data_IF_023753244232
#
_entry.id   IF_023753244232
#
_cell.length_a   1.000
_cell.length_b   1.000
_cell.length_c   1.000
_cell.angle_alpha   90.00
_cell.angle_beta   90.00
_cell.angle_gamma   90.00
#
_symmetry.space_group_name_H-M   'P 1'
#
loop_
_entity.id
_entity.type
_entity.pdbx_description
1 polymer ?
#
# COMPACT_ATOMS: atom_id res chain seq x y z
N UNK A 1 1.19 -6.30 14.80
CA UNK A 1 2.19 -7.57 13.48
C UNK A 1 2.84 -6.54 12.42
N UNK A 2 4.13 -6.22 12.40
CA UNK A 2 4.92 -4.94 11.15
C UNK A 2 4.68 -5.99 10.38
N UNK A 3 3.92 -5.06 9.44
CA UNK A 3 4.14 -5.45 7.93
C UNK A 3 5.43 -5.28 7.04
N UNK A 4 6.10 -5.95 6.94
CA UNK A 4 7.47 -6.33 6.53
C UNK A 4 8.05 -5.53 5.38
N UNK A 5 6.73 -5.48 4.38
CA UNK A 5 6.68 -4.67 2.84
C UNK A 5 6.39 -3.21 3.15
N UNK A 6 5.86 -2.59 4.00
CA UNK A 6 5.30 -1.10 4.28
C UNK A 6 5.98 -0.42 5.33
N UNK A 7 6.74 0.24 4.85
CA UNK A 7 7.19 1.44 5.60
C UNK A 7 5.82 1.81 6.29
N UNK A 8 6.08 1.68 7.81
CA UNK A 8 5.05 2.29 8.23
C UNK A 8 4.62 3.96 8.30
N UNK A 9 5.70 4.41 8.66
CA UNK A 9 5.82 6.20 8.75
C UNK A 9 5.53 6.47 8.01
N UNK A 10 5.63 6.13 6.28
CA UNK A 10 5.35 6.84 5.31
C UNK A 10 3.85 6.51 4.77
N UNK A 11 3.37 5.59 5.67
CA UNK A 11 1.72 5.74 5.21
C UNK A 11 1.37 5.70 6.47
N UNK A 12 1.49 6.18 7.52
CA UNK A 12 0.98 6.97 8.76
C UNK A 12 1.39 8.72 8.02
N UNK A 13 1.79 8.97 7.26
CA UNK A 13 2.45 10.32 6.87
C UNK A 13 1.32 10.99 5.05
N UNK A 14 0.59 9.55 5.07
CA UNK A 14 0.06 10.21 4.29
C UNK A 14 -1.60 10.77 4.81
N UNK A 15 -2.12 11.76 4.49
CA UNK A 15 -3.29 12.17 5.43
C UNK A 15 -4.89 11.44 4.90
N UNK A 16 -5.74 11.30 5.47
CA UNK A 16 -7.02 11.18 5.21
C UNK A 16 -7.54 12.28 3.87
N UNK A 17 -8.28 11.05 3.22
CA UNK A 17 -8.60 11.07 1.50
C UNK A 17 -7.57 11.48 0.36
N UNK A 18 -6.41 11.22 0.76
CA UNK A 18 -5.42 11.20 -0.16
C UNK A 18 -5.41 9.93 -0.96
N UNK A 19 -4.54 9.72 -1.93
CA UNK A 19 -4.29 8.88 -3.37
C UNK A 19 -2.89 8.50 -2.93
N UNK A 20 -2.28 7.20 -2.89
CA UNK A 20 -1.29 6.94 -2.96
C UNK A 20 -1.41 5.73 -3.65
N UNK A 21 -0.06 5.23 -3.89
CA UNK A 21 0.42 3.58 -4.67
C UNK A 21 1.41 2.75 -3.57
N UNK A 22 1.71 1.75 -3.74
CA UNK A 22 2.37 0.46 -2.95
C UNK A 22 3.91 1.45 -2.97
N UNK A 23 4.10 1.56 -3.74
CA UNK A 23 5.67 2.37 -4.50
C UNK A 23 5.73 3.50 -3.19
N UNK A 24 4.54 4.16 -2.68
CA UNK A 24 4.96 5.51 -1.58
C UNK A 24 5.07 5.10 -0.45
N UNK A 25 4.83 3.68 -0.41
CA UNK A 25 4.67 3.10 1.19
C UNK A 25 5.81 2.17 1.17
N UNK A 26 5.99 1.85 0.42
CA UNK A 26 7.12 0.16 0.34
C UNK A 26 8.42 0.58 0.96
N UNK A 27 9.07 -0.81 1.99
CA UNK A 27 9.96 -0.50 2.82
C UNK A 27 11.48 -0.10 1.63
N UNK A 28 12.37 0.66 2.28
CA UNK A 28 13.37 0.85 1.48
C UNK A 28 14.35 -0.32 2.08
N UNK A 29 14.22 -1.50 2.57
CA UNK A 29 15.10 -2.34 2.73
C UNK A 29 14.87 -3.13 1.95
N UNK A 30 13.12 -3.38 1.33
CA UNK A 30 13.52 -4.22 0.75
C UNK A 30 13.97 -3.79 -1.29
N UNK A 31 14.17 -5.15 -1.57
CA UNK A 31 15.11 -5.08 -3.32
C UNK A 31 13.84 -5.12 -3.74
N UNK A 32 14.00 -4.38 -4.95
CA UNK A 32 13.14 -3.76 -5.82
C UNK A 32 13.01 -5.16 -7.33
N UNK A 33 13.75 -6.28 -7.11
CA UNK A 33 13.54 -7.52 -7.47
C UNK A 33 12.06 -8.07 -6.68
N UNK A 34 11.47 -7.92 -5.66
CA UNK A 34 10.31 -8.46 -4.97
C UNK A 34 9.43 -7.22 -4.94
N UNK A 35 9.33 -6.60 -4.97
CA UNK A 35 8.22 -5.35 -4.79
C UNK A 35 7.05 -5.32 -5.68
N UNK A 36 7.15 -6.18 -7.19
CA UNK A 36 5.53 -6.94 -7.04
C UNK A 36 5.22 -7.39 -6.88
N UNK A 37 5.53 -8.40 -6.22
CA UNK A 37 5.11 -9.86 -5.43
C UNK A 37 4.53 -8.68 -3.95
N UNK A 38 5.47 -7.88 -3.51
CA UNK A 38 5.30 -7.33 -2.30
C UNK A 38 3.95 -6.58 -2.65
N UNK A 39 3.70 -5.66 -3.24
CA UNK A 39 2.56 -5.18 -3.82
C UNK A 39 1.40 -6.05 -3.85
N UNK A 40 1.51 -6.86 -4.61
CA UNK A 40 0.41 -8.02 -4.62
C UNK A 40 0.06 -8.29 -3.24
N UNK A 41 0.66 -8.75 -2.36
CA UNK A 41 0.80 -8.86 -0.89
C UNK A 41 0.05 -7.97 -0.36
N UNK A 42 0.13 -6.85 -0.48
CA UNK A 42 -0.29 -5.44 0.31
C UNK A 42 -1.60 -5.48 -0.62
N UNK A 43 -2.13 -5.27 -2.10
CA UNK A 43 -3.29 -4.98 -2.36
C UNK A 43 -4.11 -6.49 -1.29
N UNK A 44 -3.55 -7.52 -1.64
CA UNK A 44 -4.63 -8.43 -0.83
C UNK A 44 -4.93 -8.41 0.44
N UNK A 45 -4.07 -7.53 1.29
CA UNK A 45 -4.39 -7.23 2.74
C UNK A 45 -5.08 -6.49 2.84
N UNK A 46 -5.50 -5.22 2.18
CA UNK A 46 -6.23 -4.52 2.01
C UNK A 46 -7.33 -4.77 1.71
N UNK A 47 -7.79 -5.40 0.47
CA UNK A 47 -9.25 -6.23 0.70
C UNK A 47 -9.42 -7.26 1.15
N UNK A 48 -8.74 -7.86 2.28
CA UNK A 48 -9.06 -8.46 3.32
C UNK A 48 -8.85 -7.59 5.05
N UNK A 49 -8.94 -6.16 4.61
CA UNK A 49 -9.59 -5.59 5.34
C UNK A 49 -8.26 -5.63 6.98
N UNK A 50 -6.97 -5.83 6.74
CA UNK A 50 -6.22 -5.64 7.44
C UNK A 50 -5.60 -4.13 7.64
N UNK A 51 -5.89 -3.44 6.58
CA UNK A 51 -5.79 -2.06 6.88
C UNK A 51 -6.99 -1.36 7.12
N UNK A 52 -7.05 -1.23 7.72
CA UNK A 52 -8.98 -0.63 8.26
C UNK A 52 -9.05 0.57 7.86
N UNK A 53 -7.86 1.61 7.74
CA UNK A 53 -8.31 2.60 7.26
C UNK A 53 -7.51 3.15 5.63
N UNK A 54 -7.59 2.08 4.79
CA UNK A 54 -7.43 1.81 3.55
C UNK A 54 -8.50 1.37 2.40
N UNK A 55 -8.55 1.46 1.13
CA UNK A 55 -9.31 1.09 0.54
C UNK A 55 -8.17 1.16 -0.87
N UNK A 56 -8.64 0.21 -1.55
CA UNK A 56 -8.61 -0.18 -3.30
C UNK A 56 -9.49 0.88 -3.60
N UNK A 57 -9.08 1.63 -4.50
CA UNK A 57 -9.50 2.54 -5.31
C UNK A 57 -8.80 2.25 -7.24
N UNK A 58 -9.92 1.30 -7.55
CA UNK A 58 -9.77 0.72 -9.01
C UNK A 58 -10.70 1.18 -9.56
N UNK A 59 -10.67 2.51 -10.03
CA UNK A 59 -11.32 3.37 -11.17
C UNK A 59 -9.98 3.49 -12.40
N UNK A 60 -10.22 2.76 -13.30
CA UNK A 60 -9.99 3.22 -14.26
C UNK A 60 -8.12 3.15 -14.82
N UNK A 61 -7.71 2.78 -13.57
CA UNK A 61 -5.92 2.88 -13.71
C UNK A 61 -5.27 1.74 -13.77
N UNK A 62 -4.39 2.13 -14.81
CA UNK A 62 -2.94 1.19 -15.46
C UNK A 62 -2.53 0.42 -13.82
N UNK A 63 -2.20 1.01 -12.60
CA UNK A 63 -2.20 0.29 -11.76
C UNK A 63 -2.50 0.83 -10.46
N UNK A 64 -2.80 -0.54 -9.92
CA UNK A 64 -3.50 -0.12 -8.39
C UNK A 64 -3.05 1.16 -7.49
N UNK A 65 -4.28 1.82 -7.02
CA UNK A 65 -4.08 2.98 -6.73
C UNK A 65 -4.77 2.74 -4.74
N UNK A 66 -4.90 2.99 -3.86
CA UNK A 66 -5.29 3.75 -2.86
C UNK A 66 -5.49 4.56 -2.39
N UNK A 67 -6.43 4.70 -1.61
CA UNK A 67 -7.27 6.16 -0.41
C UNK A 67 -6.99 6.08 0.59
N UNK A 68 -6.37 6.80 1.52
CA UNK A 68 -7.01 6.68 2.90
C UNK A 68 -8.29 7.09 3.33
N UNK A 69 -8.60 6.05 4.48
CA UNK A 69 -10.20 6.79 4.95
C UNK A 69 -10.21 7.01 6.13
#
# INVERSE_FOLDING_TARGET
MQKSHVDMEKLNGIHEGEHFEFRDVVSATLPNSDHAKDGAIFNKEVEEGLYTNIVVVNEDADHVRYKKI
#
